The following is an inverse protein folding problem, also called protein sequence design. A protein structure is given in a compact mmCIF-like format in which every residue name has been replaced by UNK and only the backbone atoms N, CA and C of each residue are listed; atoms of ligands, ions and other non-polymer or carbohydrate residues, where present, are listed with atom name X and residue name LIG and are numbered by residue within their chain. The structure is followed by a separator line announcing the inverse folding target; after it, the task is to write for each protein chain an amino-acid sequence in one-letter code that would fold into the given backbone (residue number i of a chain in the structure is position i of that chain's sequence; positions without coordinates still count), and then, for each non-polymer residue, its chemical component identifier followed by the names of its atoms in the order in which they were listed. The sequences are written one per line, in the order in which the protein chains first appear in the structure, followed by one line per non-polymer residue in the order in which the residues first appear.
data_IF_201149684514
#
_entry.id   IF_201149684514
#
_cell.length_a   1.000
_cell.length_b   1.000
_cell.length_c   1.000
_cell.angle_alpha   90.00
_cell.angle_beta   90.00
_cell.angle_gamma   90.00
#
_symmetry.space_group_name_H-M   'P 1'
#
loop_
_entity.id
_entity.type
_entity.pdbx_description
1 polymer ?
#
# COMPACT_ATOMS: atom_id res chain seq x y z
N UNK A 1 11.97 -23.05 15.48
CA UNK A 1 10.99 -22.38 15.42
C UNK A 1 11.86 -21.22 13.81
N UNK A 2 12.78 -20.72 13.99
CA UNK A 2 13.36 -19.53 13.25
C UNK A 2 13.64 -20.31 11.54
N UNK A 3 13.93 -21.41 11.75
CA UNK A 3 14.00 -22.24 10.21
C UNK A 3 12.76 -22.04 9.32
N UNK A 4 11.45 -22.55 10.03
CA UNK A 4 10.83 -22.72 9.51
C UNK A 4 9.37 -21.04 9.30
N UNK A 5 9.54 -19.92 10.07
CA UNK A 5 9.81 -18.86 9.94
C UNK A 5 10.62 -18.16 8.96
N UNK A 6 11.59 -18.32 8.46
CA UNK A 6 12.62 -18.19 6.96
C UNK A 6 12.07 -18.81 5.99
N UNK A 7 11.41 -20.29 5.99
CA UNK A 7 11.27 -21.11 4.98
C UNK A 7 9.61 -20.23 4.42
N UNK A 8 9.16 -19.84 5.53
CA UNK A 8 7.52 -19.06 4.98
C UNK A 8 7.57 -17.44 4.70
N UNK A 9 8.73 -16.61 5.21
CA UNK A 9 9.18 -15.56 4.31
C UNK A 9 9.87 -15.48 2.83
N UNK A 10 10.60 -16.93 2.94
CA UNK A 10 11.13 -17.14 1.67
C UNK A 10 9.91 -17.53 0.41
N UNK A 11 8.71 -18.18 0.97
CA UNK A 11 8.01 -18.64 0.50
C UNK A 11 7.01 -17.71 0.02
N UNK A 12 7.21 -16.73 0.74
CA UNK A 12 6.30 -15.17 0.31
C UNK A 12 6.82 -14.55 -0.69
N UNK A 13 8.12 -14.41 -0.43
CA UNK A 13 8.87 -13.71 -1.16
C UNK A 13 8.99 -14.41 -2.84
N UNK A 14 8.55 -15.35 -3.04
CA UNK A 14 8.83 -15.76 -4.53
C UNK A 14 7.10 -16.55 -5.14
N UNK A 15 6.06 -16.22 -4.49
CA UNK A 15 4.87 -16.44 -4.83
C UNK A 15 4.44 -15.04 -5.68
N UNK A 16 4.20 -14.92 -6.98
CA UNK A 16 3.55 -14.35 -7.76
C UNK A 16 3.89 -13.35 -8.37
N UNK A 17 5.68 -13.52 -8.56
CA UNK A 17 6.32 -12.66 -9.46
C UNK A 17 6.09 -11.82 -10.24
N UNK A 18 5.42 -12.07 -11.16
CA UNK A 18 4.80 -11.23 -12.94
C UNK A 18 4.86 -9.94 -12.22
N UNK A 19 5.25 -9.37 -13.12
CA UNK A 19 5.44 -7.14 -13.32
C UNK A 19 4.04 -6.83 -13.21
N UNK A 20 2.83 -7.74 -13.74
CA UNK A 20 1.73 -7.05 -13.11
C UNK A 20 0.88 -7.33 -11.89
N UNK A 21 1.25 -8.49 -11.61
CA UNK A 21 1.09 -8.87 -9.91
C UNK A 21 1.78 -8.28 -8.92
N UNK A 22 3.30 -8.39 -9.09
CA UNK A 22 4.05 -6.66 -8.56
C UNK A 22 3.10 -5.85 -8.28
N UNK A 23 2.46 -5.19 -9.68
CA UNK A 23 2.30 -3.62 -9.67
C UNK A 23 0.67 -3.75 -8.66
N UNK A 24 -0.17 -4.67 -9.26
CA UNK A 24 -1.50 -4.93 -8.26
C UNK A 24 -0.69 -4.84 -6.92
N UNK A 25 -0.26 -5.85 -6.32
CA UNK A 25 0.55 -6.07 -4.80
C UNK A 25 0.48 -4.42 -4.29
N UNK A 26 1.57 -3.62 -5.08
CA UNK A 26 1.58 -2.56 -4.92
C UNK A 26 0.50 -1.51 -4.49
N UNK A 27 -0.52 -1.34 -5.44
CA UNK A 27 -1.58 -0.44 -5.64
C UNK A 27 -1.90 -0.92 -4.56
N UNK A 28 -2.70 -2.41 -4.32
CA UNK A 28 -3.60 -2.86 -3.13
C UNK A 28 -3.13 -2.31 -1.55
N UNK A 29 -1.66 -2.56 -1.42
CA UNK A 29 -1.19 -1.75 -0.31
C UNK A 29 -0.99 -0.88 0.21
N UNK A 30 -0.44 0.30 -0.98
CA UNK A 30 -1.11 1.65 -0.83
C UNK A 30 -2.20 2.34 -0.69
N UNK A 31 -3.26 1.47 -1.40
CA UNK A 31 -4.96 1.44 -1.35
C UNK A 31 -5.49 1.36 0.36
N UNK A 32 -5.11 0.30 0.82
CA UNK A 32 -5.76 -0.25 1.99
C UNK A 32 -4.43 0.28 2.73
N UNK A 33 -3.74 0.93 3.03
CA UNK A 33 -2.58 1.69 3.53
C UNK A 33 -3.37 3.12 4.28
N UNK A 34 -3.49 3.61 3.11
CA UNK A 34 -4.22 5.19 2.80
C UNK A 34 -5.76 5.29 3.00
N UNK A 35 -6.19 4.86 3.02
CA UNK A 35 -7.55 4.50 3.54
C UNK A 35 -8.00 3.86 4.87
N UNK A 36 -8.53 5.07 6.15
CA UNK A 36 -8.56 4.79 7.28
C UNK A 36 -8.97 3.73 8.16
N UNK A 37 -8.48 2.60 7.97
CA UNK A 37 -8.75 1.07 8.53
C UNK A 37 -8.71 0.98 9.39
N UNK A 38 -8.39 1.55 10.30
CA UNK A 38 -7.42 1.50 12.03
C UNK A 38 -7.73 0.15 12.47
N UNK A 39 -6.85 -0.55 13.17
CA UNK A 39 -7.47 -2.02 13.59
C UNK A 39 -7.19 -3.09 13.40
N UNK A 40 -7.56 -2.80 11.80
CA UNK A 40 -8.04 -4.36 10.90
C UNK A 40 -7.30 -3.86 9.65
N UNK A 41 -6.28 -2.91 9.35
CA UNK A 41 -5.30 -2.92 8.02
C UNK A 41 -4.81 -3.90 7.62
N UNK A 42 -3.95 -4.36 9.11
CA UNK A 42 -2.74 -5.80 8.49
C UNK A 42 -3.64 -7.18 7.85
N UNK A 43 -4.82 -7.46 9.09
CA UNK A 43 -5.82 -8.31 8.49
C UNK A 43 -6.10 -8.83 7.29
N UNK A 44 -6.75 -7.46 7.04
CA UNK A 44 -7.57 -7.37 5.86
C UNK A 44 -6.18 -7.33 4.59
N UNK A 45 -5.10 -6.40 4.95
CA UNK A 45 -4.14 -6.90 3.79
C UNK A 45 -4.26 -8.59 3.08
N UNK A 46 -3.43 -9.22 4.21
CA UNK A 46 -3.23 -10.54 4.22
C UNK A 46 -4.78 -11.37 3.75
N UNK A 47 -5.80 -11.08 4.06
CA UNK A 47 -7.63 -11.30 4.08
C UNK A 47 -7.40 -11.03 1.73
N UNK A 48 -7.40 -10.24 1.71
CA UNK A 48 -7.87 -9.53 0.34
C UNK A 48 -6.32 -9.89 -0.63
N UNK A 49 -5.25 -9.75 -0.06
CA UNK A 49 -4.01 -10.11 -0.99
C UNK A 49 -4.14 -12.15 -0.78
N UNK A 50 -4.56 -12.66 -0.05
CA UNK A 50 -4.94 -14.28 -0.45
C UNK A 50 -5.68 -14.13 -1.12
N UNK A 51 -6.73 -13.62 -1.05
CA UNK A 51 -8.02 -13.86 -2.11
C UNK A 51 -7.82 -13.34 -3.50
N UNK A 52 -7.03 -12.27 -3.97
CA UNK A 52 -6.45 -12.18 -4.84
C UNK A 52 -5.08 -12.88 -5.58
N UNK A 53 -4.64 -13.79 -5.09
CA UNK A 53 -3.66 -14.66 -4.81
C UNK A 53 -2.61 -13.66 -4.97
N UNK A 54 -2.16 -12.39 -4.70
CA UNK A 54 -1.60 -11.16 -4.39
C UNK A 54 0.18 -11.69 -3.80
N UNK A 55 1.54 -11.08 -3.70
CA UNK A 55 2.43 -10.87 -3.25
C UNK A 55 1.89 -10.44 -1.72
N UNK A 56 1.47 -11.22 -0.68
CA UNK A 56 0.91 -10.88 0.51
C UNK A 56 2.23 -10.02 1.12
N UNK A 57 3.42 -9.96 1.15
CA UNK A 57 4.71 -9.20 1.76
C UNK A 57 5.24 -8.03 1.14
N UNK A 58 4.38 -8.00 -0.08
CA UNK A 58 4.68 -6.35 -1.10
C UNK A 58 3.40 -5.24 -0.43
N UNK A 59 2.02 -6.57 -0.35
CA UNK A 59 0.46 -5.82 0.35
C UNK A 59 0.69 -5.35 1.81
N UNK A 60 1.23 -6.09 2.40
CA UNK A 60 1.30 -5.81 3.95
C UNK A 60 2.42 -4.71 3.98
N UNK A 61 3.23 -4.79 2.96
CA UNK A 61 4.77 -3.93 3.14
C UNK A 61 4.53 -2.66 2.33
N UNK A 62 3.48 -2.52 1.58
CA UNK A 62 3.10 -0.91 0.86
C UNK A 62 2.03 -0.15 1.65
N UNK A 63 1.16 -1.12 2.55
CA UNK A 63 0.34 -1.01 3.51
C UNK A 63 0.87 -0.01 4.62
N UNK A 64 2.10 -0.25 4.56
CA UNK A 64 2.56 0.19 5.71
C UNK A 64 3.18 2.07 5.70
N UNK A 65 2.93 2.21 4.36
CA UNK A 65 3.11 4.01 4.22
C UNK A 65 2.00 4.79 5.34
N UNK A 66 1.35 4.47 5.92
CA UNK A 66 0.04 5.14 7.08
C UNK A 66 0.91 4.50 8.58
N UNK A 67 2.39 4.59 8.48
CA UNK A 67 2.90 4.56 9.80
C UNK A 67 2.57 5.90 10.72
N UNK A 68 2.76 6.17 12.05
CA UNK A 68 2.46 6.72 12.87
C UNK A 68 2.72 7.89 12.59
N UNK A 69 4.30 8.61 11.80
CA UNK A 69 4.51 9.34 12.25
C UNK A 69 4.02 10.21 10.49
N UNK A 70 3.25 9.15 9.27
CA UNK A 70 2.64 10.18 8.56
C UNK A 70 1.09 10.08 8.53
N UNK A 71 0.32 8.82 9.79
CA UNK A 71 -0.75 8.92 9.27
C UNK A 71 -1.62 10.66 9.67
N UNK A 72 -0.72 11.31 10.69
CA UNK A 72 -1.26 12.77 10.97
C UNK A 72 -1.36 13.54 9.76
N UNK A 73 -0.77 13.28 8.55
CA UNK A 73 -0.53 14.15 7.24
C UNK A 73 -1.33 13.59 6.40
N UNK A 74 -1.45 12.20 6.58
CA UNK A 74 -2.79 11.70 5.37
C UNK A 74 -4.17 11.83 5.78
N UNK A 75 -4.64 11.94 7.44
CA UNK A 75 -5.70 12.35 7.82
C UNK A 75 -5.46 13.42 7.31
N UNK A 76 -4.57 14.46 7.89
CA UNK A 76 -5.07 16.17 7.69
C UNK A 76 -5.68 16.64 5.79
N UNK A 77 -4.71 15.39 5.09
CA UNK A 77 -4.61 15.99 3.37
C UNK A 77 -6.14 15.31 3.16
N UNK A 78 -6.72 14.24 3.92
CA UNK A 78 -7.80 13.23 3.05
C UNK A 78 -9.02 13.97 4.17
N UNK A 79 -8.87 14.84 5.12
CA UNK A 79 -9.95 15.70 5.73
C UNK A 79 -10.35 17.13 4.47
N UNK A 80 -8.90 17.75 4.23
CA UNK A 80 -9.17 18.88 3.83
C UNK A 80 -9.71 18.21 2.43
N UNK A 81 -9.03 17.59 1.53
CA UNK A 81 -9.13 17.27 0.54
C UNK A 81 -10.93 16.84 0.15
N UNK A 82 -11.99 15.65 1.02
CA UNK A 82 -12.84 15.35 1.31
C UNK A 82 -13.74 16.50 1.22
N UNK A 83 -13.38 17.39 2.31
CA UNK A 83 -14.43 18.88 2.67
C UNK A 83 -13.99 19.69 1.49
N UNK A 84 -13.15 19.85 0.58
CA UNK A 84 -13.27 20.17 -0.02
C UNK A 84 -13.99 19.82 -1.30
N UNK A 85 -14.28 18.37 -1.80
CA UNK A 85 -15.24 17.76 -2.71
C UNK A 85 -16.75 17.51 -2.01
N UNK A 86 -16.97 17.83 -1.02
CA UNK A 86 -18.15 18.09 -0.44
C UNK A 86 -18.75 19.35 -0.63
N UNK A 87 -18.01 20.45 0.07
CA UNK A 87 -18.53 21.30 0.93
C UNK A 87 -17.77 22.77 -0.31
N UNK A 88 -16.58 22.73 -1.03
CA UNK A 88 -15.74 23.46 -1.53
C UNK A 88 -15.27 24.01 -0.46
N UNK A 89 -14.69 23.76 0.23
CA UNK A 89 -14.42 24.33 1.76
C UNK A 89 -13.66 23.44 2.70
N UNK A 90 -12.07 24.39 2.77
CA UNK A 90 -10.92 23.63 3.42
C UNK A 90 -11.65 24.20 5.02
N UNK A 91 -11.38 23.33 5.57
CA UNK A 91 -11.82 22.67 7.05
C UNK A 91 -10.63 23.10 7.49
N UNK A 92 -11.11 24.08 9.29
CA UNK A 92 -9.89 24.04 10.00
C UNK A 92 -9.73 22.85 10.99
N UNK A 93 -8.51 22.11 10.80
CA UNK A 93 -7.96 21.00 11.56
C UNK A 93 -7.66 21.24 12.81
N UNK A 94 -8.41 20.97 13.83
CA UNK A 94 -8.44 20.34 15.00
C UNK A 94 -7.52 19.15 15.28
N UNK A 95 -6.66 18.99 16.06
CA UNK A 95 -6.23 18.25 16.43
C UNK A 95 -6.72 16.79 17.32
N UNK A 96 -7.63 17.63 18.04
CA UNK A 96 -8.31 16.69 19.00
C UNK A 96 -9.50 15.67 18.11
N UNK A 97 -10.15 15.95 16.83
CA UNK A 97 -10.85 15.93 15.88
C UNK A 97 -9.89 14.45 15.32
N UNK A 98 -8.62 14.89 14.90
CA UNK A 98 -7.97 14.20 14.31
C UNK A 98 -7.86 12.60 15.27
N UNK A 99 -7.70 12.85 16.61
CA UNK A 99 -7.70 11.93 17.48
C UNK A 99 -8.65 11.02 17.46
N UNK A 100 -9.84 11.20 17.24
CA UNK A 100 -10.99 11.01 17.38
C UNK A 100 -11.31 10.18 16.10
N UNK A 101 -11.03 10.43 15.36
CA UNK A 101 -10.73 9.62 13.76
C UNK A 101 -10.05 8.35 14.02
N UNK A 102 -8.75 8.47 14.47
CA UNK A 102 -8.30 7.21 14.49
C UNK A 102 -8.43 6.04 15.96
N UNK A 103 -9.46 6.29 16.62
CA UNK A 103 -10.28 5.38 16.96
C UNK A 103 -11.48 4.62 17.06
N UNK A 104 -12.57 4.51 18.15
CA UNK A 104 -13.56 3.52 18.04
C UNK A 104 -14.91 5.55 17.57
N UNK A 105 -14.20 6.35 18.14
CA UNK A 105 -15.19 7.35 18.54
C UNK A 105 -16.51 7.84 17.37
N UNK A 106 -16.16 7.62 16.10
CA UNK A 106 -16.90 7.67 14.94
C UNK A 106 -18.12 7.20 14.86
N UNK A 107 -18.09 5.95 15.55
CA UNK A 107 -19.33 5.23 16.18
C UNK A 107 -20.29 6.47 16.75
N UNK A 108 -19.81 7.09 17.69
CA UNK A 108 -21.04 7.69 17.85
C UNK A 108 -21.44 8.77 17.71
N UNK A 109 -21.53 8.99 16.22
CA UNK A 109 -22.09 10.09 15.13
C UNK A 109 -21.40 11.69 15.06
N UNK A 110 -20.48 12.07 16.59
CA UNK A 110 -19.44 13.21 16.49
C UNK A 110 -19.01 13.44 15.47
N UNK A 111 -18.34 12.73 15.18
CA UNK A 111 -16.92 12.70 14.25
C UNK A 111 -17.19 12.15 12.43
N UNK A 112 -18.98 11.52 12.31
CA UNK A 112 -18.85 10.94 11.66
C UNK A 112 -18.95 11.80 10.30
N UNK A 113 -19.23 12.94 10.18
CA UNK A 113 -19.00 13.69 8.66
C UNK A 113 -17.80 13.89 8.50
N UNK A 114 -17.04 14.35 9.63
CA UNK A 114 -15.32 14.17 9.36
C UNK A 114 -15.00 13.14 9.12
N UNK A 115 -14.89 11.69 9.38
CA UNK A 115 -14.80 10.92 9.01
C UNK A 115 -15.22 10.38 7.87
N UNK A 116 -16.64 10.64 7.47
CA UNK A 116 -16.58 10.55 5.72
C UNK A 116 -15.84 11.65 4.93
N UNK A 117 -15.58 12.73 5.10
CA UNK A 117 -14.57 13.81 4.68
C UNK A 117 -13.46 12.96 4.12
N UNK A 118 -12.69 12.65 5.31
CA UNK A 118 -11.57 11.93 5.08
C UNK A 118 -11.57 10.42 4.54
N UNK A 119 -12.33 9.64 4.54
CA UNK A 119 -12.77 8.42 3.56
C UNK A 119 -12.65 8.60 2.57
N UNK A 120 -13.34 9.85 1.78
CA UNK A 120 -13.58 10.65 0.61
C UNK A 120 -12.03 10.87 0.18
N UNK A 121 -11.78 11.66 0.68
CA UNK A 121 -10.34 12.47 0.75
C UNK A 121 -9.53 11.39 0.50
N UNK A 122 -9.31 10.70 1.33
CA UNK A 122 -7.91 9.38 1.35
C UNK A 122 -8.34 8.10 0.38
N UNK A 123 -9.62 7.93 0.08
CA UNK A 123 -9.76 7.21 -0.99
C UNK A 123 -9.32 8.04 -2.31
N UNK A 124 -9.27 9.48 -2.76
CA UNK A 124 -9.23 9.85 -3.67
C UNK A 124 -7.39 9.65 -3.54
N UNK A 125 -6.81 9.90 -2.58
CA UNK A 125 -5.50 10.21 -2.25
C UNK A 125 -4.88 8.48 -3.11
N UNK A 126 -5.53 7.32 -2.53
CA UNK A 126 -5.33 5.97 -2.54
C UNK A 126 -5.23 5.49 -3.50
N UNK A 127 -6.06 6.45 -4.57
CA UNK A 127 -6.15 6.09 -5.87
C UNK A 127 -4.78 6.56 -6.61
N UNK A 128 -4.71 7.63 -6.53
CA UNK A 128 -3.76 8.66 -7.21
C UNK A 128 -2.47 7.69 -7.24
N UNK A 129 -1.57 7.68 -5.70
CA UNK A 129 -0.92 7.11 -4.93
C UNK A 129 -0.46 5.80 -5.76
N UNK A 130 -1.70 4.94 -5.54
CA UNK A 130 -1.40 3.19 -5.42
C UNK A 130 -1.49 3.17 -7.42
N UNK A 131 -1.40 4.44 -7.94
CA UNK A 131 -1.56 3.86 -9.74
C UNK A 131 -0.40 4.18 -9.95
N UNK A 132 0.43 5.74 -9.70
CA UNK A 132 1.81 5.62 -10.09
C UNK A 132 2.71 5.05 -9.13
N UNK A 133 2.39 4.50 -7.88
CA UNK A 133 3.19 3.42 -7.27
C UNK A 133 2.76 2.07 -8.12
N UNK A 134 1.92 1.73 -8.40
CA UNK A 134 1.78 0.16 -9.62
C UNK A 134 2.67 0.76 -10.74
N UNK A 135 2.46 1.93 -11.31
CA UNK A 135 2.63 2.28 -12.69
C UNK A 135 5.00 2.02 -12.64
N UNK A 136 5.16 3.04 -11.32
CA UNK A 136 6.62 2.77 -11.60
C UNK A 136 7.27 1.36 -11.05
N UNK A 137 5.84 0.40 -10.16
CA UNK A 137 6.43 -0.49 -10.10
C UNK A 137 6.52 -1.58 -11.39
N UNK A 138 5.59 -1.36 -12.25
CA UNK A 138 5.55 -2.13 -13.53
C UNK A 138 6.84 -1.67 -14.36
N UNK A 139 6.89 -0.62 -14.44
CA UNK A 139 7.93 0.02 -15.34
C UNK A 139 9.44 -0.44 -14.59
N UNK A 140 9.53 -0.47 -13.81
CA UNK A 140 10.78 -0.37 -13.51
C UNK A 140 11.25 -2.26 -13.26
N UNK A 141 10.24 -2.94 -13.32
CA UNK A 141 10.02 -4.48 -13.33
C UNK A 141 10.51 -5.14 -14.56
N UNK A 142 9.71 -4.50 -15.70
CA UNK A 142 9.47 -4.17 -17.19
C UNK A 142 11.49 -4.21 -17.68
N UNK A 143 11.74 -3.07 -17.16
CA UNK A 143 13.10 -2.58 -17.53
C UNK A 143 14.06 -3.46 -16.94
N UNK A 144 13.83 -3.98 -16.13
CA UNK A 144 14.73 -5.18 -15.08
C UNK A 144 14.94 -6.23 -15.78
N UNK A 145 13.88 -7.18 -16.72
CA UNK A 145 13.56 -7.88 -16.89
C UNK A 145 14.10 -8.14 -18.27
N UNK A 146 14.25 -7.42 -19.65
CA UNK A 146 14.27 -6.69 -20.35
C UNK A 146 16.40 -6.74 -20.58
N UNK A 147 16.49 -5.95 -19.40
CA UNK A 147 18.12 -5.73 -19.09
C UNK A 147 18.92 -7.16 -19.15
N UNK A 148 18.25 -8.21 -18.67
CA UNK A 148 18.59 -9.20 -18.27
C UNK A 148 18.27 -10.21 -19.40
N UNK A 149 17.64 -9.93 -20.25
CA UNK A 149 17.46 -10.61 -21.82
C UNK A 149 18.71 -10.48 -22.41
N UNK A 150 19.27 -8.85 -22.08
CA UNK A 150 20.02 -8.42 -23.11
C UNK A 150 21.83 -9.07 -22.86
N UNK A 151 21.83 -9.91 -21.62
CA UNK A 151 23.26 -10.10 -21.72
C UNK A 151 23.59 -11.92 -22.04
N UNK A 152 23.05 -12.45 -23.18
CA UNK A 152 23.50 -13.42 -23.58
C UNK A 152 25.27 -13.45 -24.07
N UNK A 153 26.01 -14.14 -22.87
CA UNK A 153 27.46 -14.45 -23.37
C UNK A 153 28.18 -14.61 -21.81
N UNK A 154 27.64 -14.02 -20.62
CA UNK A 154 28.50 -13.95 -19.34
C UNK A 154 28.65 -15.43 -19.49
N UNK A 155 27.91 -16.48 -19.18
CA UNK A 155 27.92 -17.57 -19.37
C UNK A 155 29.17 -19.27 -19.70
N UNK A 156 29.49 -18.23 -20.85
CA UNK A 156 30.48 -19.52 -21.35
C UNK A 156 31.59 -19.38 -21.36
N UNK A 157 32.57 -18.52 -20.82
CA UNK A 157 33.98 -18.55 -21.06
C UNK A 157 34.53 -18.88 -19.39
N UNK A 158 34.11 -19.70 -18.70
CA UNK A 158 34.64 -20.47 -17.77
C UNK A 158 34.14 -21.55 -16.86
N UNK A 159 34.26 -22.96 -17.17
CA UNK A 159 35.22 -23.70 -16.91
C UNK A 159 35.35 -24.78 -18.31
N UNK A 160 36.30 -25.08 -19.28
CA UNK A 160 36.33 -26.21 -19.76
C UNK A 160 37.39 -26.74 -18.86
N UNK A 161 37.54 -28.00 -19.08
CA UNK A 161 38.35 -29.23 -18.41
C UNK A 161 39.91 -29.08 -18.35
N UNK A 162 40.69 -28.64 -18.11
CA UNK A 162 42.12 -29.08 -17.72
C UNK A 162 42.49 -29.47 -15.84
#
# INVERSE_FOLDING_TARGET
MWSRFKGFLAHLRYEHSSPGRLAASVFLGLFLGIVPLYGVQTPLCLLVATGLRLNRLTVVGAAQISNPLFAPFLIAAGIALGDWLRYGRLHELDLDQARGLTGLWWLGGEVTDLFLSCLLGDTLIAVVVGVLGAAATYAWRVRADTASSARPGADVLGDGPE
#
